data_IF_531694596884
#
_entry.id   IF_531694596884
#
_cell.length_a   1.000
_cell.length_b   1.000
_cell.length_c   1.000
_cell.angle_alpha   90.00
_cell.angle_beta   90.00
_cell.angle_gamma   90.00
#
_symmetry.space_group_name_H-M   'P 1'
#
loop_
_entity.id
_entity.type
_entity.pdbx_description
1 polymer ?
#
# COMPACT_ATOMS: atom_id res chain seq x y z
N UNK A 1 -21.41 -24.27 -12.13
CA UNK A 1 -19.80 -23.92 -12.23
C UNK A 1 -19.35 -25.28 -11.85
N UNK A 2 -18.03 -25.32 -13.02
CA UNK A 2 -16.98 -26.42 -12.57
C UNK A 2 -16.37 -26.70 -11.76
N UNK A 3 -16.04 -27.54 -10.72
CA UNK A 3 -15.18 -27.38 -9.87
C UNK A 3 -13.89 -26.73 -10.13
N UNK A 4 -13.42 -25.47 -9.50
CA UNK A 4 -11.70 -24.90 -9.75
C UNK A 4 -11.27 -26.53 -9.56
N UNK A 5 -9.96 -26.90 -10.70
CA UNK A 5 -9.37 -27.72 -10.56
C UNK A 5 -8.40 -26.94 -9.55
N UNK A 6 -8.36 -28.08 -8.23
CA UNK A 6 -7.12 -27.84 -7.31
C UNK A 6 -5.98 -27.57 -7.56
N UNK A 7 -5.11 -26.43 -8.14
CA UNK A 7 -3.95 -26.25 -8.75
C UNK A 7 -3.08 -26.27 -7.20
N UNK A 8 -2.54 -27.37 -7.44
CA UNK A 8 -1.36 -28.21 -6.45
C UNK A 8 -0.03 -27.21 -6.38
N UNK A 9 0.79 -26.50 -5.62
CA UNK A 9 1.70 -25.93 -5.44
C UNK A 9 2.99 -27.04 -5.92
N UNK A 10 3.87 -26.05 -6.16
CA UNK A 10 4.92 -26.56 -6.85
C UNK A 10 5.56 -27.52 -6.31
N UNK A 11 5.92 -27.38 -5.07
CA UNK A 11 6.25 -28.30 -4.05
C UNK A 11 5.67 -29.81 -4.08
N UNK A 12 4.69 -30.13 -4.61
CA UNK A 12 3.83 -30.98 -4.84
C UNK A 12 3.55 -31.44 -5.98
N UNK A 13 4.33 -30.65 -6.91
CA UNK A 13 4.16 -30.79 -8.12
C UNK A 13 5.30 -31.10 -9.15
N UNK A 14 5.05 -32.80 -9.22
CA UNK A 14 6.57 -32.97 -9.76
C UNK A 14 6.50 -32.86 -11.19
N UNK A 15 5.12 -32.89 -12.29
CA UNK A 15 5.23 -32.50 -13.42
C UNK A 15 5.67 -30.77 -13.43
N UNK A 16 5.29 -29.91 -12.70
CA UNK A 16 5.41 -28.66 -12.61
C UNK A 16 7.18 -28.29 -12.40
N UNK A 17 7.94 -29.18 -11.41
CA UNK A 17 9.12 -29.11 -11.23
C UNK A 17 9.87 -29.47 -12.62
N UNK A 18 9.70 -30.50 -13.33
CA UNK A 18 10.07 -30.88 -14.76
C UNK A 18 10.17 -29.80 -15.77
N UNK A 19 8.89 -29.10 -15.48
CA UNK A 19 8.83 -28.46 -16.53
C UNK A 19 9.39 -26.90 -16.22
N UNK A 20 9.84 -26.65 -14.77
CA UNK A 20 10.78 -25.40 -14.36
C UNK A 20 12.12 -25.92 -14.66
N UNK A 21 12.39 -27.33 -14.52
CA UNK A 21 14.03 -27.19 -15.09
C UNK A 21 13.91 -26.94 -16.22
N UNK A 22 13.15 -27.46 -16.84
CA UNK A 22 13.38 -27.95 -18.73
C UNK A 22 13.32 -26.21 -19.31
N UNK A 23 12.25 -25.39 -18.27
CA UNK A 23 12.32 -23.74 -18.78
C UNK A 23 13.76 -23.27 -19.02
N UNK A 24 14.32 -23.35 -17.46
CA UNK A 24 15.45 -22.67 -17.20
C UNK A 24 16.67 -23.68 -18.03
N UNK A 25 16.78 -24.35 -18.37
CA UNK A 25 17.43 -25.02 -19.21
C UNK A 25 17.59 -24.63 -20.51
N UNK A 26 16.20 -24.33 -21.22
CA UNK A 26 16.62 -23.71 -22.05
C UNK A 26 17.02 -22.08 -22.44
N UNK A 27 16.41 -21.63 -21.09
CA UNK A 27 16.66 -19.88 -20.85
C UNK A 27 18.22 -19.75 -20.67
N UNK A 28 19.17 -20.62 -19.76
CA UNK A 28 20.05 -20.86 -19.57
C UNK A 28 21.11 -21.22 -20.79
N UNK A 29 20.65 -21.93 -21.41
CA UNK A 29 21.39 -21.98 -22.82
C UNK A 29 21.40 -21.33 -24.01
N UNK A 30 20.05 -20.31 -23.95
CA UNK A 30 20.32 -19.43 -25.12
C UNK A 30 21.33 -17.75 -24.59
N UNK A 31 20.92 -17.79 -23.36
CA UNK A 31 22.16 -16.24 -22.85
C UNK A 31 23.56 -16.38 -23.45
N UNK A 32 24.17 -15.37 -23.52
CA UNK A 32 25.80 -15.34 -23.94
C UNK A 32 26.41 -15.73 -22.76
N UNK A 33 27.76 -16.62 -23.18
CA UNK A 33 28.31 -17.21 -22.22
C UNK A 33 28.96 -16.27 -21.98
N UNK A 34 29.60 -16.00 -20.49
CA UNK A 34 31.09 -15.92 -20.21
C UNK A 34 30.74 -16.45 -18.57
N UNK A 35 31.49 -17.68 -18.38
CA UNK A 35 31.77 -18.52 -17.64
C UNK A 35 30.19 -19.46 -17.45
N UNK A 36 30.04 -20.72 -18.18
CA UNK A 36 28.99 -21.12 -17.80
C UNK A 36 29.88 -22.59 -17.40
N UNK A 37 29.71 -23.09 -16.18
CA UNK A 37 29.95 -24.37 -15.68
C UNK A 37 28.59 -25.43 -15.50
N UNK A 38 28.57 -26.84 -16.10
CA UNK A 38 27.23 -27.16 -16.17
C UNK A 38 26.96 -27.91 -14.78
N UNK A 39 27.57 -27.74 -13.60
CA UNK A 39 27.47 -27.55 -12.20
C UNK A 39 26.63 -26.19 -11.84
N UNK A 40 26.74 -25.11 -12.35
CA UNK A 40 25.85 -23.98 -11.99
C UNK A 40 24.36 -24.38 -12.09
N UNK A 41 24.11 -25.14 -13.41
CA UNK A 41 22.94 -25.05 -13.46
C UNK A 41 21.65 -26.48 -12.58
N UNK A 42 21.93 -27.06 -12.16
CA UNK A 42 21.51 -27.63 -11.15
C UNK A 42 21.25 -27.00 -9.94
N UNK A 43 22.75 -26.72 -9.67
CA UNK A 43 22.22 -25.54 -8.58
C UNK A 43 20.90 -24.24 -8.58
N UNK A 44 20.83 -23.70 -9.79
CA UNK A 44 20.17 -22.54 -10.33
C UNK A 44 18.77 -23.35 -10.19
N UNK A 45 18.44 -24.64 -10.71
CA UNK A 45 17.62 -25.52 -10.64
C UNK A 45 16.75 -26.07 -9.10
N UNK A 46 17.75 -26.40 -8.16
CA UNK A 46 17.70 -26.49 -6.90
C UNK A 46 17.13 -25.43 -6.32
N UNK A 47 17.58 -24.09 -6.67
CA UNK A 47 17.63 -22.64 -6.18
C UNK A 47 16.28 -22.19 -6.21
N UNK A 48 16.07 -22.36 -7.46
CA UNK A 48 14.50 -21.82 -7.83
C UNK A 48 13.05 -22.77 -7.59
N UNK A 49 13.51 -23.96 -7.79
CA UNK A 49 12.40 -24.91 -7.09
C UNK A 49 12.01 -24.97 -5.45
N UNK A 50 13.37 -24.59 -4.50
CA UNK A 50 13.18 -24.52 -3.07
C UNK A 50 12.45 -22.79 -3.35
N UNK A 51 13.30 -21.85 -3.94
CA UNK A 51 12.17 -20.47 -3.82
C UNK A 51 10.64 -20.31 -4.02
N UNK A 52 10.59 -21.20 -5.04
CA UNK A 52 9.19 -21.23 -5.62
C UNK A 52 7.74 -22.04 -5.15
N UNK A 53 8.96 -22.84 -3.80
CA UNK A 53 7.72 -23.97 -3.84
C UNK A 53 6.34 -24.03 -3.44
N UNK A 54 5.93 -22.57 -2.98
CA UNK A 54 4.65 -22.77 -2.72
C UNK A 54 3.85 -22.09 -3.56
N UNK A 55 4.22 -21.59 -5.30
CA UNK A 55 3.76 -20.77 -6.15
C UNK A 55 3.19 -22.28 -7.00
N UNK A 56 1.93 -21.74 -7.74
CA UNK A 56 1.67 -22.81 -8.23
C UNK A 56 2.63 -22.86 -10.03
N UNK A 57 2.21 -23.82 -10.33
CA UNK A 57 3.79 -24.15 -11.66
C UNK A 57 3.14 -22.99 -12.76
N UNK A 58 2.32 -23.01 -13.05
CA UNK A 58 1.38 -21.89 -14.08
C UNK A 58 1.90 -20.53 -13.82
N UNK A 59 1.42 -19.98 -12.25
CA UNK A 59 2.40 -18.55 -12.00
C UNK A 59 3.78 -18.70 -12.73
N UNK A 60 4.25 -19.09 -12.13
CA UNK A 60 5.96 -19.65 -12.25
C UNK A 60 6.51 -19.22 -13.71
N UNK A 61 5.48 -20.34 -14.57
CA UNK A 61 5.92 -20.21 -15.97
C UNK A 61 5.46 -19.08 -16.52
N UNK A 62 4.46 -18.50 -16.40
CA UNK A 62 3.96 -16.97 -16.37
C UNK A 62 5.29 -15.80 -16.32
N UNK A 63 5.18 -16.04 -15.16
CA UNK A 63 5.92 -14.95 -14.51
C UNK A 63 7.41 -15.25 -15.20
N UNK A 64 8.34 -16.47 -15.77
CA UNK A 64 9.64 -16.49 -16.47
C UNK A 64 8.98 -16.26 -17.82
N UNK A 65 8.49 -16.30 -18.39
CA UNK A 65 7.65 -16.10 -19.81
C UNK A 65 7.50 -14.24 -19.70
N UNK A 66 6.78 -13.10 -19.04
CA UNK A 66 7.00 -11.74 -18.54
C UNK A 66 8.40 -11.44 -18.18
N UNK A 67 9.53 -11.97 -17.52
CA UNK A 67 10.73 -11.52 -17.61
C UNK A 67 11.80 -12.05 -18.94
N UNK A 68 11.23 -12.89 -19.36
CA UNK A 68 12.34 -12.86 -21.04
C UNK A 68 11.64 -11.65 -21.82
N UNK A 69 10.08 -11.51 -21.82
CA UNK A 69 10.13 -9.88 -22.70
C UNK A 69 10.67 -8.82 -22.03
N UNK A 70 11.23 -8.84 -21.04
CA UNK A 70 11.41 -7.02 -20.04
C UNK A 70 13.11 -7.43 -19.91
N UNK A 71 13.81 -8.48 -20.07
CA UNK A 71 14.97 -8.69 -19.43
C UNK A 71 15.84 -9.59 -20.46
N UNK A 72 16.86 -8.97 -20.85
CA UNK A 72 17.95 -9.91 -21.49
C UNK A 72 18.92 -10.79 -20.58
N UNK A 73 18.28 -10.53 -19.07
CA UNK A 73 19.28 -11.62 -18.38
C UNK A 73 18.53 -12.50 -17.58
N UNK A 74 19.30 -13.53 -16.96
CA UNK A 74 18.85 -14.43 -17.12
C UNK A 74 18.25 -13.83 -15.14
N UNK A 75 16.74 -14.34 -15.10
CA UNK A 75 16.14 -14.16 -13.65
C UNK A 75 16.74 -14.80 -12.75
N UNK A 76 16.69 -14.00 -11.29
CA UNK A 76 17.54 -14.18 -10.37
C UNK A 76 15.04 -14.84 -9.60
N UNK A 77 15.42 -15.86 -8.40
CA UNK A 77 14.27 -16.56 -7.78
C UNK A 77 13.52 -15.05 -7.63
N UNK A 78 14.05 -14.11 -6.74
CA UNK A 78 13.55 -12.87 -6.27
C UNK A 78 12.69 -12.42 -7.60
N UNK A 79 13.37 -12.22 -8.84
CA UNK A 79 12.57 -11.32 -9.61
C UNK A 79 11.22 -11.76 -9.87
N UNK A 80 11.17 -13.38 -10.47
CA UNK A 80 10.23 -14.44 -10.32
C UNK A 80 8.93 -14.11 -9.13
N UNK A 81 9.23 -14.94 -8.32
CA UNK A 81 8.56 -14.18 -7.32
C UNK A 81 8.07 -12.85 -7.14
N UNK A 82 8.50 -11.71 -7.40
CA UNK A 82 8.14 -10.36 -7.10
C UNK A 82 7.12 -10.28 -8.98
N UNK A 83 7.36 -10.78 -9.65
CA UNK A 83 6.32 -10.60 -10.81
C UNK A 83 4.93 -11.74 -10.29
N UNK A 84 5.78 -12.74 -9.59
CA UNK A 84 4.05 -13.52 -9.43
C UNK A 84 3.41 -12.83 -8.38
N UNK A 85 4.16 -12.26 -6.75
CA UNK A 85 3.33 -11.41 -5.92
C UNK A 85 2.16 -10.24 -6.53
N UNK A 86 2.73 -9.47 -7.57
CA UNK A 86 2.68 -8.39 -8.15
C UNK A 86 1.79 -8.89 -9.45
N UNK A 87 1.44 -10.18 -9.82
CA UNK A 87 0.33 -10.21 -10.78
C UNK A 87 0.82 -9.69 -12.22
N UNK A 88 2.53 -9.82 -12.46
CA UNK A 88 2.30 -9.30 -13.72
C UNK A 88 3.62 -7.45 -13.80
N UNK A 89 2.82 -7.14 -12.85
CA UNK A 89 3.39 -5.63 -12.83
C UNK A 89 5.24 -5.36 -12.64
N UNK A 90 5.55 -4.43 -13.36
CA UNK A 90 7.13 -3.99 -13.22
C UNK A 90 7.73 -4.25 -11.15
N UNK A 91 8.52 -4.02 -11.09
CA UNK A 91 9.30 -4.18 -10.07
C UNK A 91 8.66 -3.09 -9.25
N UNK A 92 8.62 -2.67 -7.94
CA UNK A 92 8.35 -1.57 -7.04
C UNK A 92 9.91 -0.74 -7.07
N UNK A 93 10.25 0.57 -7.66
CA UNK A 93 11.19 1.43 -7.07
C UNK A 93 11.26 2.61 -6.51
N UNK A 94 12.07 2.64 -5.52
CA UNK A 94 12.53 3.82 -4.55
C UNK A 94 12.62 5.17 -5.02
N UNK A 95 12.91 5.06 -6.02
CA UNK A 95 13.03 6.42 -7.28
C UNK A 95 11.65 6.69 -7.72
N UNK A 96 10.66 6.14 -8.28
CA UNK A 96 9.21 6.19 -8.72
C UNK A 96 8.71 6.56 -7.07
N UNK A 97 8.80 5.93 -6.20
CA UNK A 97 8.35 6.27 -4.68
C UNK A 97 8.73 8.05 -4.24
N UNK A 98 10.05 8.05 -4.53
CA UNK A 98 10.05 9.27 -4.42
C UNK A 98 10.03 10.76 -4.90
N UNK A 99 9.58 9.83 -6.15
CA UNK A 99 8.98 10.88 -7.21
C UNK A 99 7.31 10.92 -6.79
N UNK A 100 6.75 10.13 -6.79
CA UNK A 100 5.30 10.63 -6.39
C UNK A 100 5.23 11.29 -5.11
N UNK A 101 6.11 10.77 -4.10
CA UNK A 101 6.32 11.48 -2.45
C UNK A 101 6.42 12.97 -2.94
N UNK A 102 7.05 13.43 -3.44
CA UNK A 102 7.99 14.82 -3.65
C UNK A 102 6.44 15.71 -4.91
N UNK A 103 5.47 15.13 -5.23
CA UNK A 103 3.86 15.58 -5.76
C UNK A 103 3.78 16.33 -4.25
N UNK A 104 2.60 17.46 -4.33
CA UNK A 104 1.80 18.08 -3.71
C UNK A 104 0.39 16.98 -3.62
N UNK A 105 0.21 16.49 -2.32
CA UNK A 105 -0.76 15.38 -2.04
C UNK A 105 -2.20 15.53 -3.22
N UNK A 106 -2.50 16.64 -3.39
CA UNK A 106 -3.99 16.99 -3.89
C UNK A 106 -3.48 16.74 -5.61
N UNK A 107 -2.30 16.54 -6.16
CA UNK A 107 -1.53 16.39 -7.52
C UNK A 107 -1.37 14.75 -7.57
N UNK A 108 -1.60 14.07 -6.37
CA UNK A 108 -1.19 12.61 -6.46
C UNK A 108 -2.57 11.97 -7.44
N UNK A 109 -2.27 10.67 -8.01
CA UNK A 109 -3.73 10.30 -8.81
C UNK A 109 -3.89 9.13 -7.68
N UNK A 110 -5.30 8.47 -8.01
CA UNK A 110 -5.57 6.87 -7.26
C UNK A 110 -4.17 5.95 -7.31
N UNK A 111 -3.45 5.84 -8.58
CA UNK A 111 -2.33 5.02 -9.00
C UNK A 111 -1.54 5.20 -8.08
N UNK A 112 -1.04 6.68 -8.01
CA UNK A 112 -0.08 7.16 -7.15
C UNK A 112 -0.20 6.78 -6.00
N UNK A 113 -1.18 6.62 -5.21
CA UNK A 113 -1.68 6.43 -3.83
C UNK A 113 -1.80 5.05 -3.33
N UNK A 114 -1.97 4.01 -4.42
CA UNK A 114 -2.18 2.51 -4.48
C UNK A 114 -0.35 2.50 -4.89
N UNK A 115 0.27 3.09 -5.32
CA UNK A 115 1.51 2.78 -5.20
C UNK A 115 2.62 3.01 -4.41
N UNK A 116 2.04 3.97 -3.74
CA UNK A 116 2.35 4.22 -2.32
C UNK A 116 2.29 3.27 -1.49
N UNK A 117 1.06 2.83 -1.40
CA UNK A 117 0.51 1.87 -0.60
C UNK A 117 1.06 0.52 -0.54
N UNK A 118 1.35 -0.20 -1.72
CA UNK A 118 2.34 -0.93 -2.72
C UNK A 118 3.54 -1.39 -1.89
N UNK A 119 4.53 0.09 -2.27
CA UNK A 119 5.55 0.29 -1.80
C UNK A 119 5.72 -0.07 0.13
N UNK A 120 5.17 0.61 0.91
CA UNK A 120 5.31 0.53 2.33
C UNK A 120 4.88 -0.67 2.83
N UNK A 121 4.25 -1.35 1.78
CA UNK A 121 3.48 -2.95 2.24
C UNK A 121 4.74 -3.96 2.09
N UNK A 122 5.23 -3.65 0.74
CA UNK A 122 6.55 -4.31 0.62
C UNK A 122 7.36 -3.87 1.55
N UNK A 123 7.86 -2.90 1.47
CA UNK A 123 8.63 -2.60 2.91
C UNK A 123 8.01 -2.89 4.38
N UNK A 124 7.04 -3.13 4.74
CA UNK A 124 6.27 -3.98 5.98
C UNK A 124 6.93 -5.31 5.68
N UNK A 125 7.00 -6.34 4.94
CA UNK A 125 7.45 -7.40 4.57
C UNK A 125 8.22 -7.47 4.49
N UNK A 126 9.62 -6.88 4.04
CA UNK A 126 10.96 -6.67 4.02
C UNK A 126 11.29 -6.57 5.51
N UNK A 127 10.64 -5.51 6.03
CA UNK A 127 10.80 -5.02 7.49
C UNK A 127 10.23 -5.73 8.18
N UNK A 128 10.56 -7.31 8.39
CA UNK A 128 10.71 -8.00 9.79
C UNK A 128 11.21 -7.19 10.51
N UNK A 129 10.31 -6.61 11.66
CA UNK A 129 10.42 -5.71 12.70
C UNK A 129 11.56 -6.22 13.37
N UNK A 130 12.49 -5.49 14.95
CA UNK A 130 13.90 -5.89 15.03
C UNK A 130 13.44 -7.34 15.71
N UNK A 131 14.49 -7.89 15.11
CA UNK A 131 14.83 -9.62 15.42
C UNK A 131 15.03 -9.92 16.78
N UNK A 132 15.44 -8.81 17.70
CA UNK A 132 15.47 -9.15 18.86
C UNK A 132 14.04 -8.80 19.68
N UNK A 133 13.53 -10.03 20.56
CA UNK A 133 12.17 -9.61 20.66
C UNK A 133 12.06 -8.70 22.24
N UNK A 134 13.11 -8.26 22.37
CA UNK A 134 13.29 -7.06 23.38
C UNK A 134 13.05 -5.86 23.02
N UNK A 135 13.74 -5.59 21.77
CA UNK A 135 13.26 -4.11 20.56
C UNK A 135 11.67 -4.41 20.53
N UNK A 136 11.09 -5.21 20.21
CA UNK A 136 9.60 -5.23 20.07
C UNK A 136 8.91 -4.84 21.22
N UNK A 137 9.39 -5.56 22.13
CA UNK A 137 8.71 -5.27 23.73
C UNK A 137 8.77 -3.91 23.83
N UNK A 138 9.90 -3.38 23.77
CA UNK A 138 10.47 -1.57 24.52
C UNK A 138 9.56 -0.63 23.13
N UNK A 139 9.29 -0.82 22.40
CA UNK A 139 8.54 -0.22 21.15
C UNK A 139 7.20 -0.32 22.01
N UNK A 140 6.61 -1.38 21.91
CA UNK A 140 5.19 -1.65 22.65
C UNK A 140 5.11 -1.24 23.57
N UNK A 141 5.99 -0.88 24.55
CA UNK A 141 5.74 -0.66 25.81
C UNK A 141 5.58 0.91 25.68
N UNK A 142 7.03 1.96 24.90
CA UNK A 142 6.62 3.03 24.35
C UNK A 142 5.57 3.43 23.49
N UNK A 143 4.96 2.86 22.33
CA UNK A 143 3.82 3.41 21.90
C UNK A 143 3.12 3.22 23.00
N UNK A 144 2.01 2.35 23.42
CA UNK A 144 1.38 2.35 25.33
C UNK A 144 1.62 3.68 25.69
N UNK A 145 2.60 3.93 26.04
CA UNK A 145 2.92 5.29 26.98
C UNK A 145 2.32 6.27 26.16
N UNK A 146 3.26 6.52 25.12
CA UNK A 146 2.45 7.72 24.29
C UNK A 146 1.16 7.98 23.74
N UNK A 147 0.39 6.70 23.95
CA UNK A 147 -0.97 6.66 23.21
C UNK A 147 -1.72 7.33 24.90
N UNK A 148 -1.40 6.80 25.93
CA UNK A 148 -1.70 7.25 27.35
C UNK A 148 -1.47 8.97 27.29
N UNK A 149 -0.25 9.39 27.41
CA UNK A 149 -0.04 10.56 27.35
C UNK A 149 -0.78 11.69 26.43
N UNK A 150 -1.14 10.69 24.70
CA UNK A 150 -1.66 12.14 24.20
C UNK A 150 -3.42 11.81 24.45
N UNK A 151 -3.38 11.26 25.29
CA UNK A 151 -4.84 10.64 25.72
C UNK A 151 -4.95 11.70 26.89
N UNK A 152 -4.25 11.96 28.16
CA UNK A 152 -4.13 12.89 28.79
C UNK A 152 -4.04 14.28 28.51
N UNK A 153 -3.40 14.56 27.80
CA UNK A 153 -2.97 15.92 26.87
C UNK A 153 -4.49 16.10 26.24
N UNK A 154 -5.15 15.65 25.39
CA UNK A 154 -6.29 15.85 25.22
C UNK A 154 -7.53 16.19 26.02
N UNK A 155 -7.26 15.28 27.24
CA UNK A 155 -8.19 15.61 28.18
C UNK A 155 -8.20 17.30 28.84
N UNK A 156 -6.65 17.16 29.00
CA UNK A 156 -6.67 18.75 29.41
C UNK A 156 -6.31 19.73 28.31
N UNK A 157 -6.20 19.43 27.15
CA UNK A 157 -6.41 20.58 26.20
C UNK A 157 -8.05 20.83 26.27
N UNK A 158 -8.95 19.94 26.29
CA UNK A 158 -10.72 20.21 26.32
C UNK A 158 -10.95 20.69 27.47
N UNK A 159 -10.27 20.40 28.65
CA UNK A 159 -10.39 21.04 30.16
C UNK A 159 -10.02 22.49 30.03
N UNK A 160 -8.91 23.30 29.61
CA UNK A 160 -8.47 23.95 28.86
C UNK A 160 -9.79 25.26 28.49
N UNK A 161 -10.19 24.21 27.37
CA UNK A 161 -10.99 25.30 26.67
C UNK A 161 -12.11 25.62 27.02
N UNK A 162 -12.88 24.72 27.85
CA UNK A 162 -14.13 25.05 28.83
C UNK A 162 -13.32 25.84 29.86
N UNK A 163 -12.98 26.12 30.39
CA UNK A 163 -11.80 27.42 31.49
C UNK A 163 -12.03 28.68 30.95
N UNK A 164 -11.48 28.22 29.32
CA UNK A 164 -11.33 29.41 28.31
C UNK A 164 -12.88 30.25 28.30
N UNK A 165 -13.68 29.12 27.95
CA UNK A 165 -14.85 29.64 27.35
C UNK A 165 -15.78 30.05 28.80
N UNK A 166 -15.77 29.44 29.39
CA UNK A 166 -16.25 29.96 31.32
C UNK A 166 -15.96 31.78 31.39
N UNK A 167 -14.61 31.37 31.11
CA UNK A 167 -13.93 32.98 31.76
C UNK A 167 -14.35 34.04 30.44
N UNK A 168 -14.57 33.47 29.27
CA UNK A 168 -15.02 34.61 28.36
C UNK A 168 -16.48 34.97 28.69
N UNK A 169 -17.00 33.83 28.91
CA UNK A 169 -18.74 34.37 29.66
C UNK A 169 -18.88 34.73 30.99
N UNK A 170 -18.09 34.71 31.38
CA UNK A 170 -17.50 35.70 32.61
C UNK A 170 -17.33 37.46 32.35
N UNK A 171 -15.98 37.25 31.74
CA UNK A 171 -16.30 38.89 31.47
C UNK A 171 -17.17 39.44 30.49
N UNK A 172 -18.35 38.61 30.27
CA UNK A 172 -19.34 39.64 29.22
C UNK A 172 -18.90 39.37 27.57
N UNK A 173 -17.81 38.68 27.05
CA UNK A 173 -17.43 38.54 25.70
C UNK A 173 -18.07 36.96 25.27
N UNK A 174 -18.89 37.50 24.80
CA UNK A 174 -19.60 36.16 24.22
C UNK A 174 -18.74 35.57 23.34
N UNK A 175 -19.10 34.18 23.61
CA UNK A 175 -18.16 33.34 22.67
C UNK A 175 -18.94 33.41 21.32
N UNK A 176 -17.75 32.95 20.59
CA UNK A 176 -18.26 32.98 19.09
C UNK A 176 -19.61 31.95 19.23
N UNK A 177 -20.44 32.36 19.13
CA UNK A 177 -21.94 31.35 18.66
C UNK A 177 -21.68 30.60 17.23
N UNK A 178 -20.90 30.51 17.10
CA UNK A 178 -20.70 29.42 15.45
C UNK A 178 -22.14 28.26 15.82
N UNK A 179 -23.25 29.23 15.63
CA UNK A 179 -24.18 28.11 15.21
C UNK A 179 -24.30 27.75 13.93
N UNK A 180 -24.35 26.08 14.57
CA UNK A 180 -23.54 25.32 13.37
C UNK A 180 -24.56 25.45 12.12
N UNK A 181 -25.30 25.81 11.78
CA UNK A 181 -25.85 26.59 10.56
C UNK A 181 -25.16 27.57 9.77
N UNK A 182 -24.20 28.13 10.52
CA UNK A 182 -23.08 29.38 10.24
C UNK A 182 -21.71 28.97 9.50
N UNK A 183 -21.34 27.71 9.96
CA UNK A 183 -20.29 26.73 9.34
C UNK A 183 -20.90 25.75 8.18
N UNK A 184 -21.85 25.58 8.46
CA UNK A 184 -22.64 24.98 7.30
C UNK A 184 -23.00 25.60 5.86
N UNK A 185 -23.51 27.09 5.99
CA UNK A 185 -23.03 27.87 5.27
C UNK A 185 -22.03 28.51 4.08
N UNK A 186 -21.32 28.39 5.23
CA UNK A 186 -19.65 28.69 4.97
C UNK A 186 -18.84 27.95 3.99
N UNK A 187 -19.26 26.42 4.42
CA UNK A 187 -18.49 25.38 3.70
C UNK A 187 -19.52 24.98 2.45
N UNK A 188 -20.88 25.00 2.46
CA UNK A 188 -21.37 24.92 1.13
C UNK A 188 -21.16 26.50 0.06
N UNK A 189 -20.84 27.13 0.74
CA UNK A 189 -20.69 28.74 0.23
C UNK A 189 -18.90 28.22 -0.87
N UNK A 190 -17.77 27.66 0.20
CA UNK A 190 -16.74 27.20 -0.19
C UNK A 190 -16.62 26.17 -1.27
N UNK A 191 -17.78 25.20 -1.22
CA UNK A 191 -17.94 24.19 -1.83
C UNK A 191 -18.30 24.66 -3.50
N UNK A 192 -18.74 25.95 -3.22
CA UNK A 192 -19.63 26.75 -4.77
C UNK A 192 -18.68 26.94 -5.31
N UNK A 193 -17.77 27.77 -4.73
CA UNK A 193 -16.24 28.64 -5.32
C UNK A 193 -15.68 27.98 -5.72
N UNK A 194 -15.12 26.18 -5.00
CA UNK A 194 -14.28 25.15 -5.31
C UNK A 194 -14.71 24.50 -6.43
N UNK A 195 -16.11 24.51 -7.13
CA UNK A 195 -16.65 24.12 -8.33
C UNK A 195 -17.27 22.87 -7.98
N UNK A 196 -17.36 22.60 -6.85
CA UNK A 196 -18.23 20.92 -6.18
C UNK A 196 -19.84 20.93 -7.24
N UNK A 197 -19.69 19.89 -7.61
CA UNK A 197 -21.35 19.27 -8.40
C UNK A 197 -22.63 19.86 -7.62
N UNK A 198 -23.71 20.17 -7.74
CA UNK A 198 -24.84 20.81 -7.44
C UNK A 198 -25.08 19.61 -6.36
N UNK A 199 -25.36 18.34 -7.09
CA UNK A 199 -25.77 17.59 -6.09
C UNK A 199 -25.19 16.86 -4.92
N UNK A 200 -24.06 17.39 -4.82
CA UNK A 200 -22.71 17.30 -3.71
C UNK A 200 -23.47 18.30 -2.34
N UNK A 201 -23.42 18.89 -3.35
CA UNK A 201 -24.01 20.65 -2.06
C UNK A 201 -25.60 20.70 -1.51
N UNK A 202 -26.35 19.84 -2.10
CA UNK A 202 -27.42 19.47 -1.92
C UNK A 202 -27.37 18.36 -0.79
N UNK A 203 -26.65 17.17 -1.08
CA UNK A 203 -26.23 16.41 -0.15
C UNK A 203 -26.06 16.62 1.09
N UNK A 204 -25.09 17.33 0.87
CA UNK A 204 -24.60 17.92 2.37
C UNK A 204 -25.49 19.18 2.88
N UNK A 205 -25.90 19.69 2.32
CA UNK A 205 -26.58 20.72 3.29
C UNK A 205 -28.33 19.44 3.45
N UNK A 206 -28.87 19.06 2.77
CA UNK A 206 -29.99 17.96 3.49
C UNK A 206 -29.22 17.22 4.60
N UNK A 207 -28.13 16.55 4.05
CA UNK A 207 -27.44 15.81 5.84
C UNK A 207 -27.55 16.81 7.26
N UNK A 208 -27.03 18.26 6.88
CA UNK A 208 -26.97 19.18 8.06
C UNK A 208 -28.18 20.05 8.52
N UNK A 209 -29.38 19.60 7.65
CA UNK A 209 -30.47 20.28 7.79
C UNK A 209 -31.01 21.62 7.45
N UNK A 210 -29.98 22.27 6.33
CA UNK A 210 -30.13 23.72 6.23
C UNK A 210 -30.71 23.16 4.98
N UNK A 211 -31.51 23.96 4.28
CA UNK A 211 -32.62 24.54 3.14
C UNK A 211 -31.57 25.27 2.19
N UNK A 212 -30.84 25.20 0.96
CA UNK A 212 -30.18 25.74 0.28
C UNK A 212 -30.92 26.47 -0.74
N UNK A 213 -31.42 27.35 -0.89
CA UNK A 213 -32.22 28.00 -2.12
C UNK A 213 -30.79 27.82 -2.95
N UNK A 214 -31.50 27.27 -4.43
CA UNK A 214 -30.90 27.19 -5.63
C UNK A 214 -31.31 28.10 -6.51
N UNK A 215 -30.12 29.24 -6.39
CA UNK A 215 -30.33 30.24 -7.55
C UNK A 215 -29.59 29.77 -9.08
N UNK A 216 -30.42 29.34 -10.36
CA UNK A 216 -30.52 29.33 -11.29
C UNK A 216 -29.18 29.53 -11.75
#
# INVERSE_FOLDING_TARGET
>A
MPPSREVLPLSRNERGKQLLAARLYRDFQAMKTYGKEPESLESIISLFTEALASFPPEQIMQALTLHAQRSAEFPTPADIVGLIKRNGKPPLSQAVYIAIQKKAGEDRSPEDWQYLREYEAQQREEFEGPRDTRQAEEMRQENRRLHTELTELRKECNRLAKLLQDARVAKGIEPPVLKDGDKVRATIAAMREAGAPAEDIEQFAREHGVSVEVAA
#
